data_IF_202682604914
#
_entry.id   IF_202682604914
#
_cell.length_a   1.000
_cell.length_b   1.000
_cell.length_c   1.000
_cell.angle_alpha   90.00
_cell.angle_beta   90.00
_cell.angle_gamma   90.00
#
_symmetry.space_group_name_H-M   'P 1'
#
loop_
_entity.id
_entity.type
_entity.pdbx_description
1 polymer ?
#
# COMPACT_ATOMS: atom_id res chain seq x y z
N UNK A 1 -11.35 16.55 -0.02
CA UNK A 1 -11.47 15.38 0.35
C UNK A 1 -10.20 14.29 -0.10
N UNK A 2 -9.89 13.66 0.62
CA UNK A 2 -8.30 13.10 0.13
C UNK A 2 -9.01 11.59 -0.35
N UNK A 3 -8.21 10.63 -1.38
CA UNK A 3 -8.32 9.34 -2.08
C UNK A 3 -7.19 8.91 -1.49
N UNK A 4 -7.36 7.66 -0.54
CA UNK A 4 -6.35 6.89 -0.33
C UNK A 4 -6.75 5.75 -0.91
N UNK A 5 -5.61 4.45 -1.63
CA UNK A 5 -6.22 3.74 -2.04
C UNK A 5 -5.24 2.09 -0.95
N UNK A 6 -5.60 1.62 -0.86
CA UNK A 6 -5.53 0.45 0.45
C UNK A 6 -5.26 -0.52 -0.55
N UNK A 7 -4.09 -0.74 -0.51
CA UNK A 7 -3.49 -2.15 -1.39
C UNK A 7 -3.58 -3.02 -0.34
N UNK A 8 -3.80 -4.33 -0.70
CA UNK A 8 -3.75 -5.50 0.10
C UNK A 8 -2.76 -6.81 -0.79
N UNK A 9 -1.74 -6.94 -0.37
CA UNK A 9 -0.58 -7.70 -1.85
C UNK A 9 -1.15 -9.14 -1.01
N UNK A 10 -1.43 -10.18 -1.95
CA UNK A 10 -1.23 -11.82 -1.32
C UNK A 10 -0.45 -11.99 -1.77
N UNK A 11 0.60 -12.98 -0.88
CA UNK A 11 1.90 -13.46 -1.91
C UNK A 11 1.32 -15.18 -1.90
N UNK A 12 2.03 -16.11 -3.28
CA UNK A 12 1.87 -16.83 -3.34
C UNK A 12 2.32 -18.03 -2.05
N UNK A 13 3.26 -17.57 -1.18
CA UNK A 13 3.39 -18.21 0.25
C UNK A 13 2.66 -18.37 1.04
N UNK A 14 1.22 -17.38 1.07
CA UNK A 14 0.72 -17.44 1.74
C UNK A 14 0.74 -15.80 2.55
N UNK A 15 1.94 -15.02 2.82
CA UNK A 15 1.89 -14.11 3.73
C UNK A 15 0.71 -12.92 2.70
N UNK A 16 0.87 -11.86 3.89
CA UNK A 16 -0.08 -11.07 3.06
C UNK A 16 1.08 -9.78 3.58
N UNK A 17 0.75 -8.35 2.84
CA UNK A 17 1.13 -7.26 3.04
C UNK A 17 -0.08 -5.88 2.77
N UNK A 18 0.38 -4.86 3.23
CA UNK A 18 -0.92 -4.26 3.14
C UNK A 18 -0.05 -2.60 3.27
N UNK A 19 -0.29 -1.47 2.51
CA UNK A 19 -0.17 -0.28 2.51
C UNK A 19 -1.12 0.72 1.67
N UNK A 20 -1.07 1.69 2.21
CA UNK A 20 -1.72 3.22 1.82
C UNK A 20 -1.19 4.10 0.52
N UNK A 21 -1.67 4.00 -0.53
CA UNK A 21 -1.36 5.09 -1.72
C UNK A 21 -1.60 6.06 -2.41
N UNK A 22 -1.24 6.96 -3.00
CA UNK A 22 -2.13 8.23 -3.36
C UNK A 22 -2.54 7.98 -4.66
N UNK A 23 -2.36 6.40 -5.39
CA UNK A 23 -2.35 5.98 -6.73
C UNK A 23 -2.65 5.23 -6.65
N UNK A 24 -3.62 3.89 -7.04
CA UNK A 24 -3.19 2.09 -7.35
C UNK A 24 -1.97 2.20 -8.63
N UNK A 25 -1.50 1.14 -7.76
CA UNK A 25 -0.29 0.41 -8.19
C UNK A 25 -0.71 -0.55 -9.28
N UNK A 26 0.97 -0.83 -10.26
CA UNK A 26 0.53 -1.47 -11.14
C UNK A 26 1.50 -1.95 -11.41
N UNK A 27 1.72 -3.22 -11.12
CA UNK A 27 2.50 -4.68 -11.04
C UNK A 27 2.22 -4.99 -12.47
N UNK A 28 3.23 -5.44 -13.68
CA UNK A 28 3.50 -5.86 -14.55
C UNK A 28 4.24 -7.49 -14.40
N UNK A 29 3.96 -8.60 -14.94
CA UNK A 29 4.75 -9.71 -14.51
C UNK A 29 6.19 -9.86 -15.18
N UNK A 30 6.39 -10.78 -14.15
CA UNK A 30 8.25 -10.49 -14.53
C UNK A 30 9.31 -9.68 -13.68
N UNK A 31 8.17 -8.17 -13.59
CA UNK A 31 8.68 -6.99 -13.03
C UNK A 31 8.81 -6.88 -11.30
N UNK A 32 9.32 -5.77 -11.27
CA UNK A 32 9.24 -5.11 -9.77
C UNK A 32 8.60 -3.55 -9.58
N UNK A 33 7.97 -3.91 -8.73
CA UNK A 33 7.24 -2.65 -8.21
C UNK A 33 8.46 -1.78 -6.99
N UNK A 34 8.41 -0.50 -7.32
CA UNK A 34 9.14 0.23 -5.78
C UNK A 34 7.86 0.99 -5.45
N UNK A 35 7.76 1.04 -4.37
CA UNK A 35 7.22 1.83 -2.95
C UNK A 35 7.56 2.29 -2.16
N UNK A 36 7.52 3.62 -2.41
CA UNK A 36 8.72 4.64 -1.10
C UNK A 36 7.46 5.14 -0.49
N UNK A 37 7.68 5.00 1.25
CA UNK A 37 7.10 5.28 2.02
C UNK A 37 7.08 7.06 2.95
N UNK A 38 7.11 8.12 1.74
CA UNK A 38 7.61 9.21 2.10
C UNK A 38 7.91 9.54 3.52
N UNK A 39 7.14 9.25 4.18
CA UNK A 39 6.81 9.61 6.07
C UNK A 39 8.18 9.03 6.85
N UNK A 40 8.22 7.66 6.41
CA UNK A 40 9.16 7.00 7.27
C UNK A 40 10.34 7.15 6.65
N UNK A 41 10.88 7.41 5.14
CA UNK A 41 12.00 7.48 4.28
C UNK A 41 12.05 6.00 4.05
N UNK A 42 11.11 4.36 4.36
CA UNK A 42 11.35 3.18 4.09
C UNK A 42 10.96 3.08 2.60
N UNK A 43 11.44 2.05 1.95
CA UNK A 43 10.87 1.64 0.28
C UNK A 43 10.78 0.23 0.52
N UNK A 44 10.23 -0.43 0.21
CA UNK A 44 9.58 -1.98 -0.46
C UNK A 44 9.42 -1.87 -1.89
N UNK A 45 10.03 -3.26 -1.91
CA UNK A 45 10.20 -3.32 -3.69
C UNK A 45 9.57 -4.82 -3.49
N UNK A 46 8.39 -4.87 -4.69
CA UNK A 46 7.61 -6.20 -4.52
C UNK A 46 8.27 -6.87 -6.09
N UNK A 47 8.48 -8.28 -5.58
CA UNK A 47 8.42 -8.87 -6.83
C UNK A 47 7.34 -9.70 -7.69
N UNK A 48 6.82 -8.76 -8.66
CA UNK A 48 5.56 -9.40 -8.93
C UNK A 48 5.60 -11.07 -9.04
N UNK A 49 6.12 -11.82 -9.76
CA UNK A 49 6.31 -13.42 -9.69
C UNK A 49 5.91 -13.88 -8.20
N UNK A 50 6.38 -13.19 -7.41
CA UNK A 50 5.64 -13.40 -5.97
C UNK A 50 3.91 -13.11 -5.77
N UNK A 51 3.67 -12.48 -6.89
CA UNK A 51 2.75 -12.01 -6.35
C UNK A 51 1.08 -12.68 -6.61
N UNK A 52 0.00 -13.63 -5.71
CA UNK A 52 -0.94 -13.95 -6.27
C UNK A 52 -2.42 -13.34 -6.56
N UNK A 53 -2.44 -12.26 -5.92
CA UNK A 53 -3.62 -11.12 -6.34
C UNK A 53 -3.46 -10.01 -5.17
N UNK A 54 -3.54 -8.68 -5.82
CA UNK A 54 -3.71 -7.88 -5.25
C UNK A 54 -5.03 -6.92 -5.01
N UNK A 55 -5.84 -6.92 -3.90
CA UNK A 55 -6.78 -6.17 -4.02
C UNK A 55 -6.15 -4.75 -3.19
N UNK A 56 -7.24 -3.86 -4.32
CA UNK A 56 -7.12 -2.34 -3.95
C UNK A 56 -9.00 -1.75 -3.99
N UNK A 57 -8.86 -1.15 -2.31
CA UNK A 57 -9.89 -0.73 -1.92
C UNK A 57 -10.08 1.07 -2.27
N UNK A 58 -10.27 1.98 -2.85
CA UNK A 58 -10.65 3.61 -3.01
C UNK A 58 -10.90 3.66 -1.39
N UNK A 59 -10.88 4.48 -0.98
CA UNK A 59 -11.80 5.38 -0.09
C UNK A 59 -11.37 6.49 -0.12
N UNK A 60 -12.25 7.49 0.25
CA UNK A 60 -12.38 8.91 0.16
C UNK A 60 -12.82 9.40 1.56
N UNK A 61 -11.55 10.09 2.24
CA UNK A 61 -11.60 10.33 3.39
C UNK A 61 -11.79 12.26 4.01
N UNK A 62 -12.26 12.54 4.66
CA UNK A 62 -11.73 14.02 4.94
C UNK A 62 -10.81 14.18 5.67
N UNK A 63 -9.92 15.63 6.31
CA UNK A 63 -8.53 15.59 6.68
C UNK A 63 -8.93 15.11 8.09
N UNK A 64 -9.59 15.13 8.79
CA UNK A 64 -9.59 14.53 10.34
C UNK A 64 -9.61 13.49 9.86
N UNK A 65 -10.62 12.53 9.20
CA UNK A 65 -10.00 10.60 8.61
C UNK A 65 -8.62 10.56 8.12
N UNK A 66 -8.42 11.47 7.55
CA UNK A 66 -7.00 11.10 6.84
C UNK A 66 -5.97 11.53 8.38
N UNK A 67 -5.96 12.32 9.52
CA UNK A 67 -4.95 12.47 10.05
C UNK A 67 -5.01 11.04 10.71
N UNK A 68 -5.92 10.50 11.25
CA UNK A 68 -6.23 9.66 12.33
C UNK A 68 -5.45 8.38 11.50
N UNK A 69 -5.94 8.00 10.42
CA UNK A 69 -5.40 6.97 9.63
C UNK A 69 -3.65 7.62 9.74
N UNK A 70 -3.06 8.09 9.57
CA UNK A 70 -1.62 8.54 9.12
C UNK A 70 -1.16 8.19 10.93
N UNK A 71 -1.43 8.85 11.98
CA UNK A 71 -1.53 8.52 13.16
C UNK A 71 -1.24 6.73 13.56
N UNK A 72 -2.36 5.81 13.32
CA UNK A 72 -2.54 4.77 13.40
C UNK A 72 -1.11 3.86 12.70
N UNK A 73 -1.43 4.36 11.69
CA UNK A 73 -0.12 3.48 10.31
C UNK A 73 0.87 3.80 11.08
N UNK A 74 1.65 5.08 11.32
CA UNK A 74 2.71 5.59 11.80
C UNK A 74 2.92 4.90 13.52
N UNK A 75 2.15 4.41 14.54
CA UNK A 75 2.14 4.40 15.59
C UNK A 75 2.60 2.96 15.75
N UNK A 76 2.90 2.32 15.15
CA UNK A 76 4.04 0.82 14.93
C UNK A 76 5.83 1.03 15.65
N UNK A 77 5.84 2.31 15.50
CA UNK A 77 7.37 2.31 15.90
C UNK A 77 7.94 1.88 17.10
#
# INVERSE_FOLDING_TARGET
MIEVYVHTIYYINGTTQSFDGNKPINIKKGGFCYINFSQSGDSTIINADQVNVIKIKRLILTEEEYEKRRKLLNHEE
#
